data_IF_749717333109
#
_entry.id   IF_749717333109
#
_cell.length_a   1.000
_cell.length_b   1.000
_cell.length_c   1.000
_cell.angle_alpha   90.00
_cell.angle_beta   90.00
_cell.angle_gamma   90.00
#
_symmetry.space_group_name_H-M   'P 1'
#
loop_
_entity.id
_entity.type
_entity.pdbx_description
1 polymer ?
#
# COMPACT_ATOMS: atom_id res chain seq x y z
N UNK A 1 -7.16 11.11 -3.46
CA UNK A 1 -6.69 10.08 -3.30
C UNK A 1 -6.26 8.52 -4.28
N UNK A 2 -6.15 9.93 -5.36
CA UNK A 2 -5.76 8.73 -6.97
C UNK A 2 -4.38 9.41 -7.13
N UNK A 3 -3.21 8.24 -7.41
CA UNK A 3 -1.65 8.63 -7.40
C UNK A 3 -0.89 8.72 -6.13
N UNK A 4 -1.19 7.92 -5.47
CA UNK A 4 0.15 7.93 -4.64
C UNK A 4 1.43 6.38 -5.47
N UNK A 5 2.39 6.80 -5.92
CA UNK A 5 2.92 6.20 -6.46
C UNK A 5 3.36 4.91 -5.58
N UNK A 6 3.79 3.21 -6.26
CA UNK A 6 4.05 2.25 -5.26
C UNK A 6 5.09 2.44 -3.61
N UNK A 7 5.64 3.37 -4.30
CA UNK A 7 7.16 3.60 -3.64
C UNK A 7 6.21 4.08 -2.02
N UNK A 8 5.65 5.32 -2.66
CA UNK A 8 5.11 6.57 -1.63
C UNK A 8 3.89 5.97 -0.67
N UNK A 9 2.99 4.60 -1.25
CA UNK A 9 2.84 4.16 -0.64
C UNK A 9 3.39 2.82 0.50
N UNK A 10 4.55 2.26 0.11
CA UNK A 10 5.44 2.01 1.03
C UNK A 10 5.74 2.45 1.77
N UNK A 11 6.23 3.78 1.70
CA UNK A 11 7.13 4.22 2.86
C UNK A 11 5.56 4.66 3.73
N UNK A 12 4.82 4.95 3.49
CA UNK A 12 3.79 5.20 4.37
C UNK A 12 3.26 3.87 4.85
N UNK A 13 3.42 2.46 4.82
CA UNK A 13 2.99 1.53 5.48
C UNK A 13 4.02 1.33 6.21
N UNK A 14 5.07 1.30 5.86
CA UNK A 14 6.29 1.49 6.83
C UNK A 14 5.97 2.65 7.84
N UNK A 15 5.29 3.95 8.07
CA UNK A 15 5.04 4.65 9.09
C UNK A 15 4.46 4.34 10.01
N UNK A 16 3.08 3.52 9.42
CA UNK A 16 1.91 3.35 9.89
C UNK A 16 2.75 2.38 10.34
N UNK A 17 3.57 0.93 10.52
CA UNK A 17 4.10 0.16 11.00
C UNK A 17 4.53 0.33 12.48
N UNK A 18 5.57 1.59 12.27
CA UNK A 18 6.20 2.06 13.24
C UNK A 18 5.19 2.97 14.36
N UNK A 19 4.45 3.48 13.55
CA UNK A 19 2.91 4.34 14.71
C UNK A 19 2.31 2.97 15.85
N UNK A 20 2.16 1.57 15.31
CA UNK A 20 1.74 0.94 15.67
C UNK A 20 2.28 0.24 16.81
N UNK A 21 3.72 0.04 16.34
CA UNK A 21 4.91 -0.56 17.23
C UNK A 21 5.17 0.42 18.61
N UNK A 22 5.06 1.43 18.49
CA UNK A 22 4.97 3.07 19.55
C UNK A 22 4.49 2.56 20.97
N UNK A 23 3.02 2.16 20.69
CA UNK A 23 2.11 1.35 21.51
C UNK A 23 1.29 2.64 22.41
N UNK A 24 1.66 4.07 22.19
CA UNK A 24 0.93 5.32 22.60
C UNK A 24 -0.55 5.93 22.07
N UNK A 25 -1.04 4.82 20.76
CA UNK A 25 -2.11 5.67 20.38
C UNK A 25 -3.61 4.57 20.79
N UNK A 26 -4.51 5.46 20.61
CA UNK A 26 -5.68 5.12 21.60
C UNK A 26 -6.18 3.74 20.38
N UNK A 27 -7.00 3.72 21.30
CA UNK A 27 -7.98 2.42 20.63
C UNK A 27 -8.71 2.80 18.46
N UNK A 28 -9.31 4.14 18.75
CA UNK A 28 -9.67 4.75 17.72
C UNK A 28 -8.97 4.92 16.39
N UNK A 29 -7.45 5.34 17.28
CA UNK A 29 -6.44 5.84 16.25
C UNK A 29 -5.65 4.52 15.88
N UNK A 30 -5.90 3.15 16.63
CA UNK A 30 -5.37 2.09 16.09
C UNK A 30 -6.38 1.73 14.87
N UNK A 31 -7.44 1.88 15.08
CA UNK A 31 -8.53 1.32 14.33
C UNK A 31 -8.44 2.21 12.58
N UNK A 32 -7.79 3.62 12.99
CA UNK A 32 -8.13 4.69 11.73
C UNK A 32 -6.91 4.12 11.08
N UNK A 33 -5.34 3.76 11.47
CA UNK A 33 -4.28 3.45 11.25
C UNK A 33 -4.07 2.14 10.21
N UNK A 34 -5.21 1.11 11.25
CA UNK A 34 -5.06 -0.21 10.42
C UNK A 34 -6.60 0.30 8.77
N UNK A 35 -6.75 0.38 9.05
CA UNK A 35 -7.98 1.07 7.84
C UNK A 35 -7.40 1.33 6.52
N UNK A 36 -6.71 2.72 7.12
CA UNK A 36 -5.43 3.50 5.83
C UNK A 36 -4.01 2.11 5.68
N UNK A 37 -3.85 1.25 6.76
CA UNK A 37 -2.91 0.08 6.26
C UNK A 37 -3.37 -0.66 4.97
N UNK A 38 -4.96 -1.06 5.18
CA UNK A 38 -5.59 -2.23 4.63
C UNK A 38 -5.93 -1.56 2.92
N UNK A 39 -6.25 0.16 2.85
CA UNK A 39 -6.31 0.34 1.97
C UNK A 39 -4.92 0.74 0.74
N UNK A 40 -3.62 1.40 1.20
CA UNK A 40 -2.39 1.24 1.30
C UNK A 40 -2.14 -0.48 0.10
N UNK A 41 -2.29 -1.58 1.31
CA UNK A 41 -1.99 -2.84 0.72
C UNK A 41 -2.59 -2.94 -0.76
N UNK A 42 -4.07 -2.47 -0.78
CA UNK A 42 -5.15 -2.71 -1.90
C UNK A 42 -3.91 -2.27 -3.05
N UNK A 43 -4.11 -1.11 -2.97
CA UNK A 43 -3.23 -0.20 -3.62
C UNK A 43 -2.35 -0.73 -4.28
N UNK A 44 -1.43 -1.09 -3.47
CA UNK A 44 0.02 -1.92 -3.78
C UNK A 44 -0.21 -3.68 -4.80
N UNK A 45 -1.30 -4.09 -4.20
CA UNK A 45 -1.68 -5.24 -5.03
C UNK A 45 -2.02 -4.63 -6.39
N UNK A 46 -3.04 -3.82 -6.46
CA UNK A 46 -3.43 -3.70 -7.34
C UNK A 46 -1.95 -3.14 -8.80
N UNK A 47 -1.49 -2.35 -8.48
CA UNK A 47 -0.28 -1.68 -8.91
C UNK A 47 0.70 -2.93 -9.60
N UNK A 48 0.86 -3.93 -8.66
CA UNK A 48 1.38 -5.25 -9.16
C UNK A 48 1.27 -6.06 -9.95
N UNK A 49 0.10 -5.98 -10.17
CA UNK A 49 -1.08 -6.74 -10.74
C UNK A 49 -0.69 -6.33 -12.52
N UNK A 50 -1.61 -4.74 -12.69
CA UNK A 50 -1.02 -4.50 -13.40
C UNK A 50 -0.05 -4.50 -14.10
N UNK A 51 1.01 -4.45 -13.54
CA UNK A 51 2.25 -3.98 -13.91
C UNK A 51 2.91 -5.51 -14.39
N UNK A 52 2.63 -6.72 -14.01
CA UNK A 52 2.77 -7.57 -14.37
C UNK A 52 1.90 -8.14 -15.29
N UNK A 53 0.33 -7.54 -15.65
CA UNK A 53 0.30 -8.24 -17.07
C UNK A 53 0.00 -7.20 -17.94
N UNK A 54 1.07 -5.56 -17.81
CA UNK A 54 1.86 -4.89 -18.78
C UNK A 54 2.95 -5.53 -19.04
N UNK A 55 3.77 -6.27 -18.21
CA UNK A 55 4.60 -7.20 -18.98
C UNK A 55 4.53 -8.23 -19.75
N UNK A 56 3.69 -9.08 -19.43
CA UNK A 56 2.90 -10.59 -20.14
C UNK A 56 2.63 -10.34 -21.21
N UNK A 57 1.91 -9.07 -21.76
CA UNK A 57 1.17 -8.42 -22.81
C UNK A 57 2.66 -7.47 -23.82
N UNK A 58 3.81 -7.08 -22.87
CA UNK A 58 5.00 -6.85 -23.35
C UNK A 58 5.47 -8.31 -24.69
N UNK A 59 5.50 -8.79 -23.79
CA UNK A 59 6.29 -10.28 -24.13
C UNK A 59 5.36 -11.41 -25.14
N UNK A 60 3.96 -11.12 -24.46
CA UNK A 60 3.49 -11.87 -25.87
C UNK A 60 3.18 -11.68 -27.85
N UNK A 61 3.50 -10.10 -27.73
CA UNK A 61 2.98 -9.52 -28.85
C UNK A 61 5.05 -9.24 -29.69
N UNK A 62 5.72 -10.18 -28.93
CA UNK A 62 7.16 -10.04 -29.57
C UNK A 62 6.75 -11.48 -29.81
#
# INVERSE_FOLDING_TARGET
MKDKSYSEAMTRLETILSQLEEGNKSVDELSDLVKEAAALVKHCREKLKTTESDIQEAFQSA
#
